data_IF_211465242503
#
_entry.id   IF_211465242503
#
_cell.length_a   1.000
_cell.length_b   1.000
_cell.length_c   1.000
_cell.angle_alpha   90.00
_cell.angle_beta   90.00
_cell.angle_gamma   90.00
#
_symmetry.space_group_name_H-M   'P 1'
#
loop_
_entity.id
_entity.type
_entity.pdbx_description
1 polymer ?
#
# COMPACT_ATOMS: atom_id res chain seq x y z
N UNK A 1 20.38 -7.00 -26.22
CA UNK A 1 19.26 -6.70 -26.21
C UNK A 1 19.07 -7.22 -25.14
N UNK A 2 18.59 -6.46 -23.48
CA UNK A 2 17.61 -6.92 -22.28
C UNK A 2 16.13 -7.16 -22.55
N UNK A 3 15.39 -7.44 -23.70
CA UNK A 3 13.96 -6.80 -23.52
C UNK A 3 13.13 -8.03 -22.49
N UNK A 4 13.54 -7.12 -21.27
CA UNK A 4 13.05 -7.51 -20.20
C UNK A 4 13.12 -7.24 -19.10
N UNK A 5 12.17 -6.08 -18.74
CA UNK A 5 12.18 -5.47 -17.27
C UNK A 5 12.74 -6.49 -16.35
N UNK A 6 13.69 -6.54 -16.03
CA UNK A 6 14.20 -6.98 -14.20
C UNK A 6 13.29 -6.58 -13.33
N UNK A 7 12.04 -7.21 -13.08
CA UNK A 7 11.02 -7.38 -12.33
C UNK A 7 11.79 -7.96 -11.04
N UNK A 8 12.90 -7.30 -10.18
CA UNK A 8 13.15 -7.17 -9.09
C UNK A 8 13.53 -6.00 -8.39
N UNK A 9 12.31 -5.36 -8.23
CA UNK A 9 12.77 -4.20 -7.23
C UNK A 9 11.72 -4.15 -6.58
N UNK A 10 11.73 -4.53 -5.22
CA UNK A 10 10.60 -5.19 -4.67
C UNK A 10 10.01 -3.97 -4.04
N UNK A 11 8.89 -3.39 -4.19
CA UNK A 11 8.03 -2.43 -4.42
C UNK A 11 7.07 -2.74 -2.96
N UNK A 12 6.74 -1.73 -2.75
CA UNK A 12 5.94 -1.40 -1.38
C UNK A 12 4.55 -1.67 -1.93
N UNK A 13 3.98 -2.30 -1.49
CA UNK A 13 2.31 -2.26 -1.67
C UNK A 13 1.15 -1.75 -0.55
N UNK A 14 0.21 -1.02 -0.77
CA UNK A 14 -1.01 -0.88 -0.22
C UNK A 14 -2.00 -1.11 -0.40
N UNK A 15 -2.97 -1.62 0.05
CA UNK A 15 -4.45 -2.09 -0.54
C UNK A 15 -5.73 -1.36 0.78
N UNK A 16 -6.43 -0.87 0.33
CA UNK A 16 -7.09 -0.37 1.84
C UNK A 16 -8.55 0.04 1.12
N UNK A 17 -9.41 -0.29 2.00
CA UNK A 17 -10.62 0.18 1.71
C UNK A 17 -11.14 1.72 1.45
N UNK A 18 -11.58 2.11 0.60
CA UNK A 18 -11.33 3.78 0.54
C UNK A 18 -12.46 4.22 1.20
N UNK A 19 -13.78 3.26 1.53
CA UNK A 19 -14.68 4.12 2.35
C UNK A 19 -14.06 4.06 3.91
N UNK A 20 -13.36 3.83 4.61
CA UNK A 20 -12.78 3.95 5.31
C UNK A 20 -11.69 5.04 5.75
N UNK A 21 -11.78 6.25 6.84
CA UNK A 21 -10.73 6.51 7.10
C UNK A 21 -9.62 5.98 7.39
N UNK A 22 -8.49 6.96 6.71
CA UNK A 22 -7.28 6.97 6.50
C UNK A 22 -6.22 8.23 6.20
N UNK A 23 -5.16 8.15 6.71
CA UNK A 23 -3.73 9.24 6.21
C UNK A 23 -2.66 8.62 6.17
N UNK A 24 -1.89 8.93 5.29
CA UNK A 24 -0.82 8.40 4.19
C UNK A 24 0.05 9.58 3.92
N UNK A 25 1.14 9.34 3.67
CA UNK A 25 2.49 10.29 3.15
C UNK A 25 3.29 9.08 2.29
N UNK A 26 3.33 8.48 1.01
CA UNK A 26 4.26 7.55 0.32
C UNK A 26 4.81 8.43 -0.37
N UNK A 27 6.21 8.25 -1.51
CA UNK A 27 6.77 8.93 -1.14
C UNK A 27 7.12 7.72 -2.79
N UNK A 28 7.73 8.32 -3.90
CA UNK A 28 8.24 7.20 -4.85
C UNK A 28 7.12 6.23 -5.46
N UNK A 29 6.02 7.23 -5.32
CA UNK A 29 4.38 6.87 -6.61
C UNK A 29 4.55 6.03 -7.68
N UNK A 30 4.86 4.92 -7.60
CA UNK A 30 4.90 4.79 -9.25
C UNK A 30 3.35 4.69 -9.78
N UNK A 31 2.41 3.75 -8.50
CA UNK A 31 0.81 3.37 -9.45
C UNK A 31 0.04 4.17 -8.38
N UNK A 32 -0.85 4.67 -8.52
CA UNK A 32 -2.31 4.45 -7.72
C UNK A 32 -3.36 4.09 -8.80
N UNK A 33 -4.40 3.24 -8.32
CA UNK A 33 -5.56 2.21 -8.65
C UNK A 33 -6.60 1.96 -8.23
N UNK A 34 -7.52 2.62 -8.32
CA UNK A 34 -8.96 1.75 -7.53
C UNK A 34 -9.24 0.71 -8.47
N UNK A 35 -10.12 -0.62 -7.63
CA UNK A 35 -10.15 -1.58 -8.39
C UNK A 35 -11.98 -1.84 -7.35
N UNK A 36 -12.92 -2.84 -7.88
CA UNK A 36 -14.06 -2.95 -7.11
C UNK A 36 -13.93 -4.49 -6.74
N UNK A 37 -14.83 -4.83 -5.72
CA UNK A 37 -14.56 -5.99 -5.39
C UNK A 37 -15.55 -6.52 -4.10
N UNK A 38 -16.77 -7.12 -4.56
CA UNK A 38 -18.16 -7.15 -3.67
C UNK A 38 -18.80 -6.26 -3.16
N UNK A 39 -18.77 -4.99 -4.26
CA UNK A 39 -19.21 -3.54 -4.02
C UNK A 39 -18.54 -2.52 -2.93
N UNK A 40 -17.51 -3.44 -3.04
CA UNK A 40 -16.08 -2.26 -1.95
C UNK A 40 -15.30 -1.82 -3.19
N UNK A 41 -15.12 -0.74 -3.30
CA UNK A 41 -13.90 0.09 -3.41
C UNK A 41 -12.73 0.02 -2.93
N UNK A 42 -11.32 -0.44 -3.13
CA UNK A 42 -10.13 -0.47 -3.17
C UNK A 42 -9.22 0.57 -3.61
N UNK A 43 -8.57 1.14 -2.90
CA UNK A 43 -7.37 1.84 -3.39
C UNK A 43 -5.99 0.98 -3.21
N UNK A 44 -5.43 0.65 -4.53
CA UNK A 44 -3.82 -0.21 -4.30
C UNK A 44 -2.79 1.17 -4.84
N UNK A 45 -1.88 1.65 -3.57
CA UNK A 45 -0.63 2.16 -4.03
C UNK A 45 0.44 1.22 -4.35
N UNK A 46 1.59 1.44 -5.48
CA UNK A 46 2.59 0.76 -5.73
C UNK A 46 4.11 1.92 -5.37
N UNK A 47 4.55 2.04 -4.73
CA UNK A 47 5.26 2.87 -3.82
C UNK A 47 6.86 2.63 -3.30
N UNK A 48 7.80 3.54 -2.89
CA UNK A 48 8.94 3.53 -2.67
C UNK A 48 9.28 3.21 -1.25
N UNK A 49 8.62 4.22 -1.07
CA UNK A 49 8.09 4.49 1.03
C UNK A 49 7.43 5.51 1.42
N UNK A 50 7.30 5.42 2.44
CA UNK A 50 6.38 6.27 3.25
C UNK A 50 5.76 5.48 4.93
N UNK A 51 4.63 6.22 4.83
CA UNK A 51 3.78 5.55 5.93
C UNK A 51 1.92 5.29 5.86
N UNK A 52 1.61 4.59 6.14
CA UNK A 52 -0.21 4.71 6.07
C UNK A 52 -0.97 4.47 7.53
N UNK A 53 -1.82 5.37 7.68
CA UNK A 53 -2.54 4.86 8.96
C UNK A 53 -3.71 4.31 8.41
N UNK A 54 -4.37 3.52 8.91
CA UNK A 54 -5.84 2.95 9.21
C UNK A 54 -6.28 4.36 10.32
N UNK A 55 -7.77 4.43 10.03
CA UNK A 55 -8.09 5.30 11.25
C UNK A 55 -9.67 4.83 10.90
N UNK A 56 -9.95 3.88 10.66
CA UNK A 56 -11.28 3.12 10.70
C UNK A 56 -11.24 1.62 11.73
N UNK A 57 -12.35 1.48 12.28
CA UNK A 57 -12.65 0.09 13.25
C UNK A 57 -12.54 -0.98 11.86
N UNK A 58 -12.26 -2.09 12.53
CA UNK A 58 -12.11 -3.45 11.52
C UNK A 58 -11.34 -4.22 11.60
N UNK A 59 -9.85 -3.83 11.82
CA UNK A 59 -8.56 -4.83 11.92
C UNK A 59 -8.07 -4.84 10.20
N UNK A 60 -7.85 -5.98 10.01
CA UNK A 60 -7.30 -6.75 8.77
C UNK A 60 -8.46 -6.97 7.81
N UNK A 61 -9.66 -6.73 8.28
CA UNK A 61 -10.73 -6.57 6.86
C UNK A 61 -10.60 -4.96 5.94
N UNK A 62 -10.43 -4.58 6.51
CA UNK A 62 -10.38 -3.26 5.59
C UNK A 62 -8.47 -2.59 4.83
N UNK A 63 -7.46 -3.68 4.69
CA UNK A 63 -6.09 -3.40 4.28
C UNK A 63 -5.20 -4.70 4.58
N UNK A 64 -4.67 -4.55 3.19
CA UNK A 64 -3.49 -5.16 3.31
C UNK A 64 -1.93 -4.91 2.85
N UNK A 65 -1.10 -5.07 2.88
CA UNK A 65 0.23 -4.68 2.32
C UNK A 65 1.07 -5.73 2.30
N UNK A 66 2.11 -5.15 1.66
CA UNK A 66 3.44 -6.21 1.52
C UNK A 66 4.60 -4.95 0.95
N UNK A 67 6.13 -5.70 1.24
CA UNK A 67 7.16 -5.05 1.24
C UNK A 67 7.63 -5.23 2.55
N UNK A 68 8.66 -4.14 2.74
CA UNK A 68 9.44 -4.00 3.91
C UNK A 68 9.28 -3.25 4.89
N UNK A 69 8.43 -2.98 6.15
CA UNK A 69 7.52 -2.06 6.59
C UNK A 69 8.03 -2.73 8.56
N UNK A 70 7.25 -2.03 9.15
CA UNK A 70 7.69 -1.98 10.53
C UNK A 70 6.10 -1.51 11.00
N UNK A 71 5.08 -1.99 11.63
CA UNK A 71 3.33 -2.22 12.04
C UNK A 71 3.58 -1.99 13.44
N UNK A 72 2.47 -1.17 14.05
CA UNK A 72 2.05 -1.37 15.40
C UNK A 72 1.31 -0.77 15.18
N UNK A 73 -0.28 -1.15 15.71
CA UNK A 73 -1.75 -1.53 15.26
C UNK A 73 -2.32 -1.11 13.84
N UNK A 74 -3.13 0.01 13.67
CA UNK A 74 -3.42 0.75 12.02
C UNK A 74 -1.97 1.14 11.58
N UNK A 75 -1.00 1.70 12.10
CA UNK A 75 -0.16 2.56 11.48
C UNK A 75 0.79 1.36 11.19
N UNK A 76 1.25 1.67 9.62
CA UNK A 76 2.43 0.99 9.05
C UNK A 76 3.40 2.00 8.36
N UNK A 77 4.95 1.69 8.67
CA UNK A 77 6.01 2.52 7.96
C UNK A 77 6.55 1.71 7.11
N UNK A 78 6.92 1.87 5.89
CA UNK A 78 7.42 1.40 4.86
C UNK A 78 8.69 1.91 4.47
N UNK A 79 9.86 0.70 4.48
CA UNK A 79 11.49 1.36 4.05
C UNK A 79 11.37 1.16 2.63
N UNK A 80 12.52 2.39 2.48
CA UNK A 80 12.94 2.44 1.40
C UNK A 80 14.16 1.51 0.57
N UNK A 81 13.43 0.92 -0.51
CA UNK A 81 14.39 0.22 -0.73
C UNK A 81 15.73 0.25 -0.79
N UNK A 82 16.80 -0.86 -0.74
CA UNK A 82 18.21 -0.69 -0.33
C UNK A 82 18.50 -0.72 -1.66
#
# INVERSE_FOLDING_TARGET
MKNGRQVIRDYNVMVFNRQVAHSSRLRGVELYRDFQYQGITYGVWIFDYGWFRNEGDGGWINWAFSGSFDRDGGYVKFRSRK
#
